data_IF_615300968001
#
_entry.id   IF_615300968001
#
_cell.length_a   1.000
_cell.length_b   1.000
_cell.length_c   1.000
_cell.angle_alpha   90.00
_cell.angle_beta   90.00
_cell.angle_gamma   90.00
#
_symmetry.space_group_name_H-M   'P 1'
#
loop_
_entity.id
_entity.type
_entity.pdbx_description
1 polymer ?
#
# COMPACT_ATOMS: atom_id res chain seq x y z
N UNK A 1 -3.06 14.28 23.78
CA UNK A 1 -3.43 15.48 23.69
C UNK A 1 -2.20 16.03 23.76
N UNK A 2 -2.23 17.49 23.00
CA UNK A 2 -0.85 18.07 22.74
C UNK A 2 -0.64 19.14 23.84
N UNK A 3 0.15 19.05 24.63
CA UNK A 3 0.83 19.81 25.73
C UNK A 3 0.47 21.41 24.98
N UNK A 4 0.41 22.17 24.11
CA UNK A 4 0.83 23.32 23.68
C UNK A 4 -0.37 23.88 23.16
N UNK A 5 -1.54 23.58 23.83
CA UNK A 5 -2.48 24.46 23.21
C UNK A 5 -3.12 25.84 24.48
N UNK A 6 -2.16 26.61 24.37
CA UNK A 6 -2.38 28.28 25.42
C UNK A 6 -3.40 29.00 25.30
N UNK A 7 -4.70 27.91 24.50
CA UNK A 7 -6.28 29.13 24.61
C UNK A 7 -7.10 28.40 24.63
N UNK A 8 -7.03 27.04 25.61
CA UNK A 8 -8.31 26.28 26.05
C UNK A 8 -8.15 26.79 27.87
N UNK A 9 -8.97 27.01 28.02
CA UNK A 9 -9.89 27.14 29.46
C UNK A 9 -9.39 25.57 30.24
N UNK A 10 -9.09 24.31 29.42
CA UNK A 10 -8.71 22.84 30.16
C UNK A 10 -8.16 22.82 30.89
N UNK A 11 -8.64 22.33 32.03
CA UNK A 11 -7.75 21.38 33.43
C UNK A 11 -6.70 20.13 32.62
N UNK A 12 -5.51 20.36 32.74
CA UNK A 12 -4.55 19.34 32.83
C UNK A 12 -4.33 18.29 33.61
N UNK A 13 -4.09 16.84 33.18
CA UNK A 13 -4.68 15.67 34.25
C UNK A 13 -2.92 15.31 34.29
N UNK A 14 -2.16 14.77 35.05
CA UNK A 14 -0.68 14.04 35.70
C UNK A 14 -0.81 13.05 36.43
N UNK A 15 -0.82 12.11 36.09
CA UNK A 15 -0.70 10.96 36.75
C UNK A 15 0.42 10.14 37.63
N UNK A 16 0.34 9.38 38.34
CA UNK A 16 1.83 8.86 39.42
C UNK A 16 0.77 7.74 39.19
N UNK A 17 2.08 6.33 39.18
CA UNK A 17 1.37 5.14 39.41
C UNK A 17 2.72 4.41 40.22
N UNK A 18 2.26 3.85 40.97
CA UNK A 18 2.74 2.69 41.94
C UNK A 18 2.67 1.44 41.79
N UNK A 19 3.72 0.64 41.58
CA UNK A 19 2.78 -0.51 41.07
C UNK A 19 4.17 -2.05 41.86
N UNK A 20 3.43 -2.96 42.17
CA UNK A 20 4.46 -3.62 42.88
C UNK A 20 4.60 -4.04 44.39
N UNK A 21 3.93 -3.31 45.03
CA UNK A 21 4.50 -3.24 46.09
C UNK A 21 3.40 -4.06 47.31
N UNK A 22 4.20 -4.24 48.60
CA UNK A 22 3.53 -5.36 49.31
C UNK A 22 3.98 -4.87 50.93
N UNK A 23 3.00 -4.65 52.03
CA UNK A 23 1.74 -4.93 51.94
C UNK A 23 1.63 -3.05 51.52
N UNK A 24 -0.46 -2.91 51.64
CA UNK A 24 -0.73 -2.27 51.17
C UNK A 24 -0.26 -1.02 51.23
N UNK A 25 0.18 -0.17 52.69
CA UNK A 25 0.45 1.07 53.16
C UNK A 25 1.82 1.76 51.78
N UNK A 26 1.09 2.32 51.10
CA UNK A 26 2.09 3.60 50.73
C UNK A 26 1.19 4.76 50.53
N UNK A 27 2.19 5.79 50.84
CA UNK A 27 1.97 7.15 50.69
C UNK A 27 2.43 8.01 49.33
N UNK A 28 1.60 8.79 48.56
CA UNK A 28 2.20 9.28 47.32
C UNK A 28 1.52 11.07 47.46
N UNK A 29 2.63 11.73 47.41
CA UNK A 29 2.46 12.90 47.81
C UNK A 29 3.05 13.75 46.33
N UNK A 30 2.58 15.05 45.74
CA UNK A 30 3.09 15.74 45.27
C UNK A 30 3.86 17.07 45.58
N UNK A 31 4.95 17.77 44.88
CA UNK A 31 5.88 19.07 45.31
C UNK A 31 5.28 20.08 44.99
N UNK A 32 4.22 20.11 44.34
CA UNK A 32 3.42 21.23 44.27
C UNK A 32 3.73 22.58 45.24
N UNK A 33 4.35 23.48 45.15
CA UNK A 33 4.04 24.83 45.84
C UNK A 33 3.32 25.75 45.43
N UNK A 34 2.27 25.29 44.28
CA UNK A 34 1.35 26.17 43.56
C UNK A 34 -0.24 26.17 43.84
N UNK A 35 -0.62 27.58 44.64
CA UNK A 35 -1.95 27.66 44.96
C UNK A 35 -3.21 27.45 43.93
N UNK A 36 -3.60 26.50 44.30
CA UNK A 36 -4.57 26.47 43.35
C UNK A 36 -4.77 24.29 42.87
N UNK A 37 -4.48 23.53 43.16
CA UNK A 37 -4.26 21.81 43.31
C UNK A 37 -5.36 21.11 43.82
N UNK A 38 -5.61 20.35 42.74
CA UNK A 38 -6.58 18.87 43.21
C UNK A 38 -6.47 17.66 42.82
N UNK A 39 -5.68 17.24 44.22
CA UNK A 39 -4.69 15.75 44.23
C UNK A 39 -5.75 14.35 44.80
N UNK A 40 -5.79 13.70 43.32
CA UNK A 40 -6.80 12.62 43.86
C UNK A 40 -6.10 11.27 44.02
N UNK A 41 -5.70 10.62 45.16
CA UNK A 41 -5.24 9.67 45.38
C UNK A 41 -6.38 8.47 44.85
N UNK A 42 -6.26 7.21 44.40
CA UNK A 42 -7.36 6.16 44.45
C UNK A 42 -6.90 5.15 44.83
N UNK A 43 -7.49 4.36 45.62
CA UNK A 43 -7.73 3.18 46.46
C UNK A 43 -7.01 2.34 45.49
N UNK A 44 -5.60 1.51 46.78
CA UNK A 44 -4.98 0.02 46.04
C UNK A 44 -5.90 -0.77 45.19
N UNK A 45 -5.30 -1.72 44.77
CA UNK A 45 -5.96 -2.94 43.41
C UNK A 45 -4.38 -3.46 44.11
N UNK A 46 -5.29 -5.27 44.35
CA UNK A 46 -4.98 -6.12 44.25
C UNK A 46 -4.85 -7.01 43.77
N UNK A 47 -3.25 -7.59 42.66
CA UNK A 47 -3.23 -8.17 41.14
C UNK A 47 -3.09 -9.40 42.39
N UNK A 48 -4.50 -10.51 42.27
CA UNK A 48 -4.27 -11.81 42.88
C UNK A 48 -2.98 -12.79 42.32
N UNK A 49 -2.68 -12.91 40.80
CA UNK A 49 -1.78 -13.61 40.15
C UNK A 49 -0.02 -13.10 40.64
N UNK A 50 0.16 -12.11 40.95
CA UNK A 50 1.67 -11.75 41.63
C UNK A 50 1.17 -11.02 42.82
N UNK A 51 0.39 -11.16 43.66
CA UNK A 51 -0.05 -11.04 45.24
C UNK A 51 0.88 -9.76 45.82
N UNK A 52 0.80 -9.02 44.61
CA UNK A 52 0.98 -7.41 45.39
C UNK A 52 0.22 -6.02 44.89
N UNK A 53 0.36 -4.95 45.61
CA UNK A 53 -0.98 -4.07 45.42
C UNK A 53 -0.06 -3.36 44.17
N UNK A 54 -1.37 -2.27 43.64
CA UNK A 54 -0.93 -1.26 42.77
C UNK A 54 -1.68 -0.13 43.11
N UNK A 55 -1.55 1.44 43.04
CA UNK A 55 -2.15 2.69 43.15
C UNK A 55 -1.71 3.14 42.59
N UNK A 56 -2.51 4.41 42.07
CA UNK A 56 -2.60 5.64 41.53
C UNK A 56 -2.94 6.94 41.78
N UNK A 57 -2.23 7.92 41.59
CA UNK A 57 -2.62 9.51 42.05
C UNK A 57 -2.75 10.46 40.83
N UNK A 58 -3.74 11.12 40.89
CA UNK A 58 -3.34 12.27 39.70
C UNK A 58 -4.03 13.59 40.23
N UNK A 59 -2.72 14.61 39.63
CA UNK A 59 -2.80 15.88 40.20
C UNK A 59 -3.51 16.66 38.74
N UNK A 60 -4.09 17.74 39.52
CA UNK A 60 -4.79 18.66 38.42
C UNK A 60 -4.71 19.69 38.36
N UNK A 61 -3.98 20.36 36.98
CA UNK A 61 -3.29 21.39 37.17
C UNK A 61 -3.80 22.45 35.89
N UNK A 62 -4.22 23.66 36.51
CA UNK A 62 -4.76 24.63 35.96
C UNK A 62 -4.07 25.55 34.58
N UNK A 63 -2.44 25.19 34.90
CA UNK A 63 -1.28 25.21 33.51
C UNK A 63 -0.72 24.46 34.14
N UNK A 64 0.30 24.08 32.83
CA UNK A 64 1.48 23.28 32.61
C UNK A 64 2.77 24.13 32.77
N UNK A 65 2.08 25.08 32.05
CA UNK A 65 3.87 26.13 31.61
C UNK A 65 4.62 26.41 32.49
N UNK A 66 6.41 26.13 32.38
CA UNK A 66 7.06 26.14 33.36
C UNK A 66 7.97 25.60 34.83
N UNK A 67 6.82 24.19 34.61
CA UNK A 67 7.10 23.93 36.37
C UNK A 67 7.32 22.43 36.26
N UNK A 68 7.81 21.91 36.86
CA UNK A 68 8.62 20.37 37.51
C UNK A 68 7.55 20.01 38.66
N UNK A 69 6.91 18.95 38.18
CA UNK A 69 6.32 17.41 38.43
C UNK A 69 6.97 16.73 38.96
N UNK A 70 7.02 16.79 40.63
CA UNK A 70 7.25 15.64 41.21
C UNK A 70 6.23 14.55 42.18
N UNK A 71 6.17 14.02 41.50
CA UNK A 71 5.89 12.80 42.14
C UNK A 71 6.38 11.78 42.96
N UNK A 72 6.31 11.98 44.22
CA UNK A 72 7.02 10.75 45.63
C UNK A 72 6.41 10.71 46.05
N UNK A 73 6.69 8.66 46.24
CA UNK A 73 6.35 7.57 46.73
C UNK A 73 7.22 7.22 48.20
N UNK A 74 6.58 6.83 48.90
CA UNK A 74 6.91 6.33 50.38
C UNK A 74 6.02 5.28 50.89
N UNK A 75 6.89 3.94 50.70
CA UNK A 75 6.66 3.26 51.33
C UNK A 75 6.95 2.56 52.94
N UNK A 76 6.29 2.86 53.70
CA UNK A 76 6.65 2.77 54.75
C UNK A 76 7.44 1.02 55.59
N UNK A 77 6.51 0.15 55.11
CA UNK A 77 6.67 -1.12 55.72
C UNK A 77 8.19 -1.92 55.16
N UNK A 78 8.32 -0.85 53.56
CA UNK A 78 9.92 -1.54 53.54
C UNK A 78 10.93 0.20 53.55
N UNK A 79 10.60 0.89 53.89
CA UNK A 79 11.31 1.76 53.75
C UNK A 79 11.72 2.76 52.75
N UNK A 80 11.45 2.58 51.84
CA UNK A 80 11.24 2.66 50.24
C UNK A 80 11.16 4.02 49.97
N UNK A 81 12.08 5.02 49.49
CA UNK A 81 11.21 6.17 48.98
C UNK A 81 11.74 6.53 47.44
N UNK A 82 10.92 6.40 46.31
CA UNK A 82 11.12 6.72 45.20
C UNK A 82 10.37 8.55 44.72
N UNK A 83 11.46 9.08 44.19
CA UNK A 83 10.74 10.44 43.54
C UNK A 83 10.94 10.19 42.22
N UNK A 84 9.92 10.34 41.35
CA UNK A 84 10.25 11.30 40.09
C UNK A 84 9.95 12.44 39.55
N UNK A 85 10.31 12.79 38.77
CA UNK A 85 10.36 14.35 38.40
C UNK A 85 10.20 14.23 37.08
N UNK A 86 9.18 15.26 36.34
CA UNK A 86 8.34 15.06 35.12
C UNK A 86 8.54 16.29 34.52
N UNK A 87 9.64 16.88 34.01
CA UNK A 87 10.08 17.99 33.28
C UNK A 87 9.26 17.79 32.16
N UNK A 88 8.22 19.62 31.41
CA UNK A 88 7.98 19.59 30.37
C UNK A 88 8.82 20.29 29.56
N UNK A 89 9.33 19.84 28.63
CA UNK A 89 9.84 20.72 27.44
C UNK A 89 9.53 22.04 27.18
N UNK A 90 10.20 23.11 27.13
CA UNK A 90 9.77 24.71 26.55
C UNK A 90 9.17 23.96 24.87
N UNK A 91 7.92 24.88 24.56
CA UNK A 91 7.34 24.43 23.47
C UNK A 91 8.19 25.33 22.50
N UNK A 92 9.32 24.82 21.87
CA UNK A 92 9.85 26.15 20.59
C UNK A 92 9.11 26.31 19.89
N UNK A 93 9.81 26.64 18.45
CA UNK A 93 8.72 27.60 17.84
C UNK A 93 8.14 26.39 16.81
N UNK A 94 6.54 26.73 16.69
CA UNK A 94 6.01 25.70 15.91
C UNK A 94 6.65 26.06 14.37
N UNK A 95 6.98 25.48 13.38
CA UNK A 95 7.53 25.43 12.01
C UNK A 95 5.85 24.82 11.59
N UNK A 96 5.64 26.22 10.80
CA UNK A 96 4.03 25.98 10.06
C UNK A 96 4.51 25.52 8.84
N UNK A 97 4.13 24.60 8.27
CA UNK A 97 4.05 23.86 7.27
C UNK A 97 2.87 23.62 6.36
N UNK A 98 2.41 24.14 5.26
CA UNK A 98 1.23 24.14 4.86
C UNK A 98 0.67 22.59 4.26
N UNK A 99 -0.68 22.32 4.25
CA UNK A 99 -0.61 21.10 3.54
C UNK A 99 -0.80 21.09 1.81
N UNK A 100 -0.51 20.08 1.76
CA UNK A 100 -1.04 19.45 -0.27
C UNK A 100 -2.61 19.06 0.24
N UNK A 101 -3.45 19.67 -0.69
CA UNK A 101 -4.71 19.07 -0.80
C UNK A 101 -4.82 18.63 -2.20
N UNK A 102 -5.54 17.15 -2.29
CA UNK A 102 -5.40 16.33 -3.92
C UNK A 102 -6.90 15.56 -3.62
N UNK A 103 -7.82 16.23 -4.24
CA UNK A 103 -9.11 15.44 -4.44
C UNK A 103 -8.86 14.51 -5.73
N UNK A 104 -9.76 13.07 -5.21
CA UNK A 104 -9.86 12.31 -5.81
C UNK A 104 -11.24 11.72 -6.65
N UNK A 105 -11.67 10.64 -7.37
CA UNK A 105 -12.91 10.68 -7.87
C UNK A 105 -12.75 8.85 -8.12
N UNK A 106 -13.63 8.54 -7.59
CA UNK A 106 -13.99 6.46 -7.99
C UNK A 106 -14.02 6.22 -9.32
N UNK A 107 -14.84 7.04 -9.88
CA UNK A 107 -15.35 6.87 -11.70
C UNK A 107 -15.44 7.80 -12.60
N UNK A 108 -15.58 7.82 -13.47
CA UNK A 108 -16.04 8.64 -15.16
C UNK A 108 -16.77 7.73 -15.81
N UNK A 109 -17.40 6.68 -15.43
CA UNK A 109 -18.17 5.96 -16.22
C UNK A 109 -19.35 6.54 -16.45
N UNK A 110 -20.22 6.70 -17.47
CA UNK A 110 -21.58 7.82 -17.86
C UNK A 110 -22.59 6.12 -17.83
N UNK A 111 -22.36 5.18 -17.45
CA UNK A 111 -23.43 3.86 -17.89
C UNK A 111 -23.88 3.20 -16.52
N UNK A 112 -23.03 4.16 -15.10
CA UNK A 112 -24.11 3.70 -14.21
C UNK A 112 -25.43 4.48 -13.73
N UNK A 113 -25.93 3.65 -13.07
CA UNK A 113 -27.32 4.20 -12.85
C UNK A 113 -27.27 5.28 -12.12
N UNK A 114 -28.40 6.00 -12.48
CA UNK A 114 -28.08 7.72 -11.53
C UNK A 114 -28.33 8.02 -9.62
N UNK A 115 -28.25 6.08 -9.61
CA UNK A 115 -28.20 5.63 -7.72
C UNK A 115 -26.68 5.50 -7.60
N UNK A 116 -25.75 5.04 -8.52
CA UNK A 116 -24.36 4.56 -8.44
C UNK A 116 -23.67 5.35 -7.48
N UNK A 117 -22.85 4.93 -6.60
CA UNK A 117 -22.26 6.13 -5.85
C UNK A 117 -21.07 6.29 -6.25
N UNK A 118 -20.61 7.35 -6.63
CA UNK A 118 -19.25 8.22 -6.82
C UNK A 118 -19.17 8.53 -5.66
N UNK A 119 -17.30 7.63 -5.30
CA UNK A 119 -16.76 8.53 -3.95
C UNK A 119 -15.45 9.54 -4.47
N UNK A 120 -15.69 11.07 -3.78
CA UNK A 120 -14.96 11.40 -3.77
C UNK A 120 -13.47 11.45 -2.08
N UNK A 121 -12.32 11.75 -2.60
CA UNK A 121 -11.09 11.00 -1.70
C UNK A 121 -10.55 12.33 -1.21
N UNK A 122 -10.75 13.20 -0.77
CA UNK A 122 -9.60 14.22 -0.46
C UNK A 122 -8.74 14.05 0.59
N UNK A 123 -7.42 14.17 0.05
CA UNK A 123 -6.19 13.96 0.90
C UNK A 123 -5.33 14.82 1.14
N UNK A 124 -5.64 15.49 2.54
CA UNK A 124 -4.49 16.67 3.29
C UNK A 124 -3.20 15.65 3.82
N UNK A 125 -1.58 16.29 2.96
CA UNK A 125 -0.71 15.57 3.53
C UNK A 125 0.48 16.85 3.95
N UNK A 126 1.34 16.74 4.12
CA UNK A 126 2.73 17.02 4.68
C UNK A 126 2.29 18.70 5.65
N UNK A 127 1.38 18.56 6.15
CA UNK A 127 1.04 20.18 6.67
C UNK A 127 1.42 19.62 8.60
N UNK A 128 1.47 21.46 8.91
CA UNK A 128 2.37 21.26 10.38
C UNK A 128 1.92 22.76 11.37
N UNK A 129 1.10 22.49 12.31
CA UNK A 129 0.60 21.50 13.22
C UNK A 129 -0.68 21.02 12.77
N UNK A 130 -0.62 19.79 13.82
CA UNK A 130 -2.03 18.66 13.36
C UNK A 130 -3.34 19.80 13.52
N UNK A 131 -3.11 20.87 13.92
CA UNK A 131 -4.77 21.26 13.99
C UNK A 131 -5.27 21.93 12.65
N UNK A 132 -5.80 21.11 12.04
CA UNK A 132 -6.45 21.91 10.25
C UNK A 132 -7.93 21.37 10.04
N UNK A 133 -8.86 22.39 9.61
CA UNK A 133 -10.54 22.18 9.62
C UNK A 133 -10.72 21.66 7.78
N UNK A 134 -11.56 21.05 7.32
CA UNK A 134 -11.50 20.52 6.11
C UNK A 134 -13.50 20.57 5.86
N UNK A 135 -13.92 21.27 5.52
CA UNK A 135 -15.53 21.55 4.53
C UNK A 135 -15.17 21.17 3.27
N UNK A 136 -16.57 20.70 2.99
CA UNK A 136 -17.10 20.15 1.78
C UNK A 136 -17.28 21.50 1.07
N UNK A 137 -17.05 21.83 -0.50
CA UNK A 137 -18.54 22.76 -1.16
C UNK A 137 -18.79 22.31 -2.37
N UNK A 138 -20.11 22.59 -2.38
CA UNK A 138 -20.50 22.91 -3.64
C UNK A 138 -20.64 23.04 -4.50
N UNK A 139 -20.04 24.02 -5.70
CA UNK A 139 -20.54 25.40 -6.71
C UNK A 139 -19.95 26.24 -5.72
N UNK A 140 -19.10 26.08 -4.84
CA UNK A 140 -18.30 27.66 -3.90
C UNK A 140 -19.20 27.74 -2.88
N UNK A 141 -20.20 26.84 -2.52
CA UNK A 141 -21.19 27.23 -1.47
C UNK A 141 -20.83 25.70 -0.17
N UNK A 142 -21.25 25.98 0.99
CA UNK A 142 -20.30 24.59 1.92
C UNK A 142 -21.75 23.98 2.12
N UNK A 143 -21.54 22.51 2.02
CA UNK A 143 -22.09 21.52 1.70
C UNK A 143 -23.55 21.35 2.71
N UNK A 144 -24.33 21.25 2.80
CA UNK A 144 -25.63 21.32 3.59
C UNK A 144 -25.79 19.42 3.86
N UNK A 145 -25.80 19.24 2.60
CA UNK A 145 -26.45 17.68 2.55
C UNK A 145 -25.29 16.85 1.96
N UNK A 146 -24.23 16.81 2.27
CA UNK A 146 -22.92 16.41 2.18
C UNK A 146 -22.62 15.57 3.81
N UNK A 147 -22.35 14.57 3.99
CA UNK A 147 -21.93 13.70 4.89
C UNK A 147 -20.33 13.17 5.07
N UNK A 148 -19.52 14.25 4.83
CA UNK A 148 -17.63 13.55 4.94
C UNK A 148 -17.69 13.25 5.93
N UNK A 149 -16.82 12.13 6.01
CA UNK A 149 -16.29 11.00 6.52
C UNK A 149 -14.56 11.92 6.84
N UNK A 150 -14.27 12.40 8.05
CA UNK A 150 -12.74 13.00 8.15
C UNK A 150 -12.25 12.04 9.22
N UNK A 151 -10.66 11.26 8.77
CA UNK A 151 -9.88 10.84 9.73
C UNK A 151 -9.33 11.77 10.44
N UNK A 152 -8.70 11.61 11.56
CA UNK A 152 -7.84 12.27 12.70
C UNK A 152 -6.60 12.36 12.12
N UNK A 153 -5.65 13.36 12.23
CA UNK A 153 -4.27 13.50 11.63
C UNK A 153 -3.84 12.31 12.00
N UNK A 154 -2.91 11.77 11.37
CA UNK A 154 -1.95 10.78 11.28
C UNK A 154 -0.28 11.69 11.33
N UNK A 155 0.21 11.26 12.16
CA UNK A 155 2.34 11.22 12.07
C UNK A 155 2.74 10.77 10.65
N UNK A 156 3.05 11.56 9.85
CA UNK A 156 3.74 10.80 8.62
C UNK A 156 5.17 10.80 8.87
N UNK A 157 5.77 9.97 9.11
CA UNK A 157 7.43 10.18 9.52
C UNK A 157 8.22 11.10 9.60
N UNK A 158 8.18 11.91 10.68
CA UNK A 158 9.19 13.47 10.59
C UNK A 158 8.27 14.91 11.72
N UNK A 159 7.87 15.48 11.13
CA UNK A 159 6.97 16.60 11.79
C UNK A 159 5.91 16.84 11.09
N UNK A 160 5.38 16.36 9.99
CA UNK A 160 4.55 16.37 9.09
C UNK A 160 2.73 15.64 9.82
N UNK A 161 2.01 16.25 9.20
CA UNK A 161 0.84 15.14 9.38
C UNK A 161 0.30 15.13 8.08
N UNK A 162 -0.70 14.09 7.95
CA UNK A 162 -1.73 13.54 7.13
C UNK A 162 -3.25 12.96 7.46
N UNK A 163 -4.07 13.61 6.65
CA UNK A 163 -5.31 12.98 7.11
C UNK A 163 -5.94 12.82 5.72
N UNK A 164 -7.30 12.07 5.63
CA UNK A 164 -7.93 12.27 4.62
C UNK A 164 -9.68 12.39 4.87
N UNK A 165 -10.52 12.79 3.73
CA UNK A 165 -11.59 13.26 4.36
C UNK A 165 -12.12 12.28 3.02
N UNK A 166 -13.61 11.54 3.20
CA UNK A 166 -14.29 11.03 2.21
C UNK A 166 -15.55 11.07 1.84
N UNK A 167 -16.36 11.55 0.99
CA UNK A 167 -17.85 11.82 1.02
C UNK A 167 -18.30 10.57 -0.10
N UNK A 168 -19.62 10.46 -0.04
CA UNK A 168 -20.72 9.28 -1.42
C UNK A 168 -21.14 10.83 -1.81
N UNK A 169 -21.02 10.71 -3.09
CA UNK A 169 -22.46 10.92 -4.01
C UNK A 169 -23.27 10.51 -4.97
N UNK A 170 -24.00 10.79 -5.40
CA UNK A 170 -24.94 10.38 -6.42
C UNK A 170 -24.30 10.60 -7.69
N UNK A 171 -24.21 9.13 -8.43
CA UNK A 171 -23.92 9.41 -10.10
C UNK A 171 -24.85 10.47 -10.96
N UNK A 172 -26.41 10.80 -10.40
CA UNK A 172 -27.04 11.69 -10.68
C UNK A 172 -26.46 13.45 -10.90
N UNK A 173 -25.88 13.46 -9.32
CA UNK A 173 -25.32 14.51 -8.68
C UNK A 173 -23.98 14.89 -9.80
N UNK A 174 -23.14 13.86 -9.60
CA UNK A 174 -22.14 14.47 -10.19
C UNK A 174 -21.94 14.51 -12.11
N UNK A 175 -23.25 13.84 -12.38
CA UNK A 175 -23.23 14.12 -14.12
C UNK A 175 -24.09 15.77 -14.13
N UNK A 176 -24.62 16.74 -13.03
CA UNK A 176 -25.61 17.23 -13.44
C UNK A 176 -24.49 18.55 -13.42
N UNK A 177 -22.72 18.01 -13.64
CA UNK A 177 -21.86 19.42 -13.63
C UNK A 177 -21.45 20.14 -12.53
N UNK A 178 -21.95 19.92 -11.18
CA UNK A 178 -21.61 20.28 -9.92
C UNK A 178 -19.95 20.32 -10.16
N UNK A 179 -19.26 21.33 -9.19
CA UNK A 179 -17.94 21.60 -8.93
C UNK A 179 -17.80 21.16 -7.39
N UNK A 180 -16.80 19.89 -7.53
CA UNK A 180 -16.81 19.47 -5.30
C UNK A 180 -16.10 20.08 -5.17
N UNK A 181 -15.51 20.86 -4.21
CA UNK A 181 -14.09 21.50 -4.08
C UNK A 181 -13.96 20.49 -2.48
N UNK A 182 -13.29 20.24 -1.85
CA UNK A 182 -12.34 20.19 -0.71
C UNK A 182 -11.55 21.17 0.01
N UNK A 183 -12.13 21.90 0.78
CA UNK A 183 -11.70 23.35 1.38
C UNK A 183 -10.86 23.30 2.58
N UNK A 184 -9.51 23.79 2.52
CA UNK A 184 -8.56 22.81 4.03
C UNK A 184 -8.54 24.42 4.51
N UNK A 185 -8.61 24.75 5.84
CA UNK A 185 -8.48 25.65 6.38
C UNK A 185 -7.25 25.25 7.33
N UNK A 186 -5.72 25.98 7.25
CA UNK A 186 -4.79 25.60 7.71
C UNK A 186 -4.30 26.66 8.50
N UNK A 187 -3.89 26.71 9.42
CA UNK A 187 -3.49 28.24 10.01
C UNK A 187 -3.75 29.72 9.73
N UNK A 188 -4.89 29.45 9.54
CA UNK A 188 -5.90 31.12 8.88
C UNK A 188 -5.41 31.26 7.52
N UNK A 189 -4.82 30.63 6.64
CA UNK A 189 -4.48 30.31 5.57
C UNK A 189 -6.00 29.03 4.88
N UNK A 190 -6.06 29.49 3.23
CA UNK A 190 -7.08 28.58 2.82
C UNK A 190 -6.38 27.61 1.62
N UNK A 191 -6.11 25.93 1.60
CA UNK A 191 -5.94 25.58 0.45
C UNK A 191 -7.11 24.76 0.09
N UNK A 192 -7.01 24.42 -1.55
CA UNK A 192 -8.54 23.97 -1.83
C UNK A 192 -7.90 22.97 -3.23
N UNK A 193 -8.70 21.94 -3.55
CA UNK A 193 -9.07 20.95 -4.83
C UNK A 193 -10.17 20.85 -5.16
N UNK A 194 -10.41 21.15 -6.20
CA UNK A 194 -11.68 20.67 -7.20
C UNK A 194 -11.86 19.68 -7.62
N UNK A 195 -12.87 19.05 -7.83
CA UNK A 195 -13.55 17.76 -8.89
C UNK A 195 -14.66 18.19 -8.98
N UNK A 196 -14.44 17.70 -10.93
CA UNK A 196 -16.20 17.57 -11.21
C UNK A 196 -16.51 16.67 -12.29
N UNK A 197 -17.53 16.89 -12.73
CA UNK A 197 -17.69 15.38 -14.37
C UNK A 197 -16.53 15.95 -14.79
N UNK A 198 -16.04 14.46 -15.45
CA UNK A 198 -15.03 14.02 -16.17
C UNK A 198 -15.49 14.69 -17.65
N UNK A 199 -14.95 15.72 -18.37
CA UNK A 199 -15.80 16.45 -19.67
C UNK A 199 -15.02 14.82 -20.54
N UNK A 200 -16.08 14.95 -21.28
CA UNK A 200 -15.84 14.04 -22.44
C UNK A 200 -14.56 14.32 -23.26
N UNK A 201 -13.20 15.20 -22.75
CA UNK A 201 -12.55 15.75 -23.67
C UNK A 201 -11.37 16.03 -22.70
N UNK A 202 -11.63 15.34 -21.32
CA UNK A 202 -10.79 15.65 -20.17
C UNK A 202 -9.58 14.08 -20.64
N UNK A 203 -8.02 14.17 -21.47
CA UNK A 203 -7.70 13.04 -21.60
C UNK A 203 -7.43 11.90 -20.60
N UNK A 204 -8.62 11.35 -20.43
CA UNK A 204 -8.12 9.55 -19.33
C UNK A 204 -6.52 9.41 -20.76
N UNK A 205 -5.48 9.26 -19.87
CA UNK A 205 -3.97 9.69 -20.38
C UNK A 205 -3.80 8.35 -21.32
N UNK A 206 -4.22 8.51 -22.32
CA UNK A 206 -3.65 7.33 -23.20
C UNK A 206 -2.27 6.95 -22.74
N UNK A 207 -2.29 5.11 -22.46
CA UNK A 207 -1.41 4.60 -21.94
C UNK A 207 -0.78 3.78 -22.67
N UNK A 208 0.55 3.20 -22.87
CA UNK A 208 1.13 2.63 -23.90
C UNK A 208 1.98 1.78 -22.63
N UNK A 209 1.80 -0.07 -22.26
CA UNK A 209 2.98 -0.57 -21.64
C UNK A 209 3.05 -1.85 -22.58
N UNK A 210 4.89 -1.97 -22.75
CA UNK A 210 5.54 -2.74 -23.38
C UNK A 210 5.98 -3.78 -22.17
N UNK A 211 5.42 -4.94 -23.10
CA UNK A 211 5.66 -6.24 -22.38
C UNK A 211 6.58 -7.10 -22.87
N UNK A 212 7.98 -8.06 -22.16
CA UNK A 212 8.59 -8.68 -22.51
C UNK A 212 8.02 -10.18 -22.92
N UNK A 213 8.70 -10.73 -23.87
CA UNK A 213 9.10 -12.53 -23.74
C UNK A 213 9.11 -13.18 -22.89
N UNK A 214 7.98 -14.14 -22.38
CA UNK A 214 7.83 -14.97 -21.03
C UNK A 214 9.03 -15.53 -21.05
N UNK A 215 10.05 -15.72 -20.04
CA UNK A 215 10.84 -16.97 -20.15
C UNK A 215 10.45 -18.05 -20.40
N UNK A 216 9.33 -18.34 -20.33
CA UNK A 216 8.66 -19.96 -20.85
C UNK A 216 8.93 -19.82 -22.75
N UNK A 217 8.33 -18.69 -22.92
CA UNK A 217 8.26 -18.66 -24.93
C UNK A 217 9.93 -18.03 -25.26
N UNK A 218 10.58 -17.52 -24.27
CA UNK A 218 11.88 -17.53 -24.76
C UNK A 218 12.85 -18.78 -24.74
N UNK A 219 12.86 -19.41 -23.46
CA UNK A 219 14.13 -20.52 -23.19
C UNK A 219 13.75 -21.49 -23.48
N UNK A 220 11.99 -22.02 -23.61
CA UNK A 220 11.66 -23.28 -23.17
C UNK A 220 10.41 -23.73 -24.77
N UNK A 221 10.29 -22.73 -24.78
CA UNK A 221 9.22 -22.65 -26.15
C UNK A 221 9.83 -22.28 -27.61
N UNK A 222 10.84 -21.94 -27.25
CA UNK A 222 11.70 -20.62 -28.48
C UNK A 222 10.77 -20.02 -29.44
N UNK A 223 9.85 -19.34 -29.05
CA UNK A 223 9.46 -18.51 -29.82
C UNK A 223 9.01 -17.30 -29.08
N UNK A 224 9.89 -16.38 -28.84
CA UNK A 224 9.60 -15.28 -27.79
C UNK A 224 8.56 -14.40 -28.70
N UNK A 225 7.73 -13.99 -27.90
CA UNK A 225 6.79 -12.75 -28.25
C UNK A 225 6.54 -11.30 -27.43
N UNK A 226 7.17 -10.20 -28.01
CA UNK A 226 6.77 -9.13 -26.93
C UNK A 226 5.57 -8.26 -27.33
N UNK A 227 4.53 -8.00 -26.59
CA UNK A 227 3.61 -7.51 -26.54
C UNK A 227 3.61 -6.14 -26.64
N UNK A 228 2.77 -4.92 -27.04
CA UNK A 228 2.83 -3.43 -26.63
C UNK A 228 1.27 -3.29 -26.53
N UNK A 229 0.62 -2.68 -25.43
CA UNK A 229 -0.62 -3.01 -24.99
C UNK A 229 -1.15 -1.37 -24.66
N UNK A 230 -1.69 -0.87 -25.66
CA UNK A 230 -2.20 0.23 -25.38
C UNK A 230 -3.80 0.18 -24.49
N UNK A 231 -4.32 0.82 -23.73
CA UNK A 231 -5.67 1.28 -22.96
C UNK A 231 -5.52 2.78 -23.23
N UNK A 232 -7.02 2.80 -22.59
CA UNK A 232 -7.85 4.24 -22.50
C UNK A 232 -8.20 5.15 -23.82
N UNK A 233 -7.76 4.26 -24.93
CA UNK A 233 -8.38 5.02 -26.32
C UNK A 233 -10.01 5.30 -26.40
N UNK A 234 -9.81 6.35 -26.82
CA UNK A 234 -11.39 6.89 -26.60
C UNK A 234 -12.06 6.51 -27.96
N UNK A 235 -11.43 5.92 -28.96
CA UNK A 235 -11.88 5.18 -30.33
C UNK A 235 -10.43 4.16 -30.96
N UNK A 236 -11.06 3.21 -31.49
CA UNK A 236 -10.29 2.48 -32.33
C UNK A 236 -9.77 2.27 -33.47
N UNK A 237 -10.87 3.43 -34.29
CA UNK A 237 -10.48 3.32 -35.29
C UNK A 237 -9.44 4.93 -35.58
N UNK A 238 -8.82 4.15 -37.33
CA UNK A 238 -7.59 5.10 -37.55
C UNK A 238 -6.65 5.35 -36.34
N UNK A 239 -6.49 4.15 -35.50
CA UNK A 239 -5.25 4.01 -34.74
C UNK A 239 -4.80 3.53 -35.51
N UNK A 240 -3.05 3.60 -35.77
CA UNK A 240 -1.96 2.94 -36.25
C UNK A 240 -0.83 2.75 -35.04
N UNK A 241 -0.50 1.49 -35.09
CA UNK A 241 0.62 1.22 -33.88
C UNK A 241 1.81 0.49 -34.94
N UNK A 242 2.91 0.46 -35.01
CA UNK A 242 4.23 0.01 -35.87
C UNK A 242 4.88 0.07 -34.78
N UNK A 243 5.55 -0.95 -35.12
CA UNK A 243 7.31 -1.44 -34.90
C UNK A 243 7.98 -1.03 -35.85
N UNK A 244 9.32 -0.78 -34.89
CA UNK A 244 10.66 -0.85 -35.70
C UNK A 244 12.04 -1.42 -34.43
N UNK A 245 13.13 -1.77 -34.71
CA UNK A 245 14.11 -2.08 -34.53
C UNK A 245 15.16 -1.26 -34.64
N UNK A 246 16.09 -1.06 -33.44
CA UNK A 246 17.17 -0.35 -33.85
C UNK A 246 18.26 -0.94 -34.52
N UNK A 247 18.15 -2.01 -34.67
CA UNK A 247 19.11 -3.20 -35.75
C UNK A 247 18.82 -2.64 -37.55
N UNK A 248 17.77 -2.23 -37.50
CA UNK A 248 17.05 -1.39 -38.59
C UNK A 248 16.42 -2.71 -39.49
N UNK A 249 16.68 -3.93 -39.26
CA UNK A 249 16.31 -4.99 -39.99
C UNK A 249 14.30 -5.29 -39.85
N UNK A 250 13.88 -5.95 -40.74
CA UNK A 250 12.25 -5.74 -41.01
C UNK A 250 11.70 -6.51 -39.59
N UNK A 251 9.72 -6.09 -39.03
CA UNK A 251 9.54 -6.35 -38.17
C UNK A 251 7.87 -6.97 -38.73
N UNK A 252 7.53 -8.07 -38.23
CA UNK A 252 6.78 -8.28 -38.58
C UNK A 252 5.57 -8.95 -37.52
N UNK A 253 4.70 -7.60 -37.01
CA UNK A 253 3.70 -7.59 -35.77
C UNK A 253 3.02 -8.38 -36.38
N UNK A 254 1.96 -9.56 -35.62
CA UNK A 254 0.71 -9.85 -35.65
C UNK A 254 -0.59 -9.01 -35.52
N UNK A 255 -1.56 -9.28 -36.30
CA UNK A 255 -2.88 -8.01 -36.35
C UNK A 255 -3.39 -7.85 -35.02
N UNK A 256 -3.37 -6.48 -35.09
CA UNK A 256 -4.02 -5.85 -33.68
C UNK A 256 -5.32 -6.47 -33.28
N UNK A 257 -5.14 -6.42 -31.81
CA UNK A 257 -6.32 -7.31 -30.93
C UNK A 257 -6.99 -6.23 -30.67
N UNK A 258 -8.08 -5.60 -30.95
CA UNK A 258 -9.02 -4.45 -30.02
C UNK A 258 -9.97 -5.54 -29.16
N UNK A 259 -9.83 -4.80 -28.24
CA UNK A 259 -11.17 -4.91 -26.90
C UNK A 259 -11.62 -3.55 -26.74
N UNK A 260 -13.18 -3.45 -26.57
CA UNK A 260 -14.12 -2.83 -25.90
C UNK A 260 -13.77 -2.75 -24.39
N UNK A 261 -13.59 -1.90 -23.60
CA UNK A 261 -13.29 -1.88 -21.92
C UNK A 261 -14.85 -1.67 -21.23
N UNK A 262 -15.24 -2.16 -20.29
CA UNK A 262 -16.51 -1.65 -19.57
C UNK A 262 -16.87 -0.25 -18.92
N UNK A 263 -15.83 0.60 -19.19
CA UNK A 263 -15.29 1.57 -19.06
C UNK A 263 -15.56 2.85 -20.25
N UNK A 264 -16.17 2.20 -21.37
CA UNK A 264 -16.08 2.35 -22.75
C UNK A 264 -15.37 3.14 -23.55
N UNK A 265 -13.58 2.79 -22.94
CA UNK A 265 -12.57 3.00 -23.68
C UNK A 265 -12.07 1.41 -24.06
N UNK A 266 -11.15 1.95 -25.68
CA UNK A 266 -10.70 0.65 -26.25
C UNK A 266 -9.36 0.12 -25.51
N UNK A 267 -8.85 -1.02 -25.86
CA UNK A 267 -7.62 -1.55 -25.31
C UNK A 267 -7.38 -1.60 -26.88
N UNK A 268 -5.81 -1.65 -27.71
CA UNK A 268 -5.44 -2.02 -28.33
C UNK A 268 -4.07 -2.87 -28.36
N UNK A 269 -3.81 -4.20 -28.23
CA UNK A 269 -2.87 -5.18 -28.41
C UNK A 269 -2.31 -5.29 -29.20
N UNK A 270 -0.76 -5.38 -30.00
CA UNK A 270 0.13 -5.64 -30.93
C UNK A 270 1.37 -6.57 -29.88
N UNK A 271 0.62 -8.16 -30.98
CA UNK A 271 2.32 -8.98 -30.79
C UNK A 271 3.23 -8.79 -31.84
N UNK A 272 4.44 -8.87 -31.34
CA UNK A 272 5.74 -8.77 -32.42
C UNK A 272 6.41 -9.88 -31.87
N UNK A 273 6.42 -11.51 -32.59
CA UNK A 273 7.10 -12.17 -32.48
C UNK A 273 8.73 -11.95 -33.13
N UNK A 274 9.36 -12.10 -31.89
CA UNK A 274 11.01 -11.73 -32.11
C UNK A 274 12.21 -12.98 -32.51
N UNK A 275 13.26 -12.51 -33.20
CA UNK A 275 14.15 -13.79 -32.80
C UNK A 275 14.68 -13.80 -31.18
N UNK A 276 15.14 -15.27 -30.95
CA UNK A 276 15.76 -15.32 -29.43
C UNK A 276 17.22 -14.88 -29.05
N UNK A 277 17.88 -15.11 -30.96
CA UNK A 277 19.11 -14.77 -30.52
C UNK A 277 19.21 -12.89 -30.18
N UNK A 278 18.68 -12.09 -31.30
CA UNK A 278 18.60 -11.10 -31.30
C UNK A 278 18.42 -10.18 -29.76
N UNK A 279 16.80 -11.04 -29.23
CA UNK A 279 16.59 -10.36 -28.07
C UNK A 279 17.51 -10.39 -26.90
N UNK A 280 18.33 -11.65 -27.01
CA UNK A 280 19.25 -12.11 -26.02
C UNK A 280 20.50 -11.32 -25.80
N UNK A 281 20.74 -10.28 -27.56
CA UNK A 281 21.70 -10.10 -27.60
C UNK A 281 21.49 -8.47 -27.06
N UNK A 282 20.22 -8.49 -26.91
CA UNK A 282 20.02 -7.24 -26.50
C UNK A 282 19.40 -6.17 -27.63
N UNK A 283 19.10 -6.34 -28.75
CA UNK A 283 18.35 -5.48 -30.03
C UNK A 283 17.04 -4.89 -29.08
N UNK A 284 16.98 -3.85 -29.11
CA UNK A 284 16.22 -2.56 -28.54
C UNK A 284 14.82 -2.62 -29.72
N UNK A 285 13.43 -2.80 -29.47
CA UNK A 285 12.49 -2.47 -30.12
C UNK A 285 11.27 -1.78 -29.78
N UNK A 286 10.97 -1.24 -30.35
CA UNK A 286 10.25 0.01 -30.12
C UNK A 286 8.96 -0.32 -31.02
N UNK A 287 7.90 0.47 -30.01
CA UNK A 287 6.28 0.35 -30.36
C UNK A 287 5.90 1.87 -30.57
N UNK A 288 5.70 2.11 -31.59
CA UNK A 288 4.96 3.70 -32.12
C UNK A 288 3.41 3.70 -32.21
N UNK A 289 2.59 4.27 -31.36
CA UNK A 289 1.29 4.51 -31.48
C UNK A 289 1.07 6.16 -32.04
N UNK A 290 -0.11 5.81 -33.16
CA UNK A 290 -0.23 7.21 -33.59
C UNK A 290 -2.04 6.80 -33.83
N UNK A 291 -2.50 8.03 -33.01
CA UNK A 291 -3.90 8.00 -33.10
C UNK A 291 -4.54 9.70 -33.50
N UNK A 292 -5.51 9.87 -34.04
CA UNK A 292 -6.03 11.31 -34.19
C UNK A 292 -6.09 12.06 -32.97
N UNK A 293 -6.62 11.58 -32.18
CA UNK A 293 -6.97 12.12 -30.46
C UNK A 293 -5.21 12.89 -30.17
N UNK A 294 -4.21 11.99 -30.75
CA UNK A 294 -3.00 12.38 -30.18
C UNK A 294 -2.33 13.65 -30.85
N UNK A 295 -1.61 14.35 -30.64
CA UNK A 295 -0.92 15.71 -31.17
C UNK A 295 0.38 15.14 -31.22
N UNK A 296 1.17 13.93 -30.35
CA UNK A 296 2.55 13.73 -30.40
C UNK A 296 2.20 11.84 -29.91
N UNK A 297 2.90 11.16 -31.40
CA UNK A 297 2.97 9.57 -31.07
C UNK A 297 3.05 9.07 -29.46
N UNK A 298 2.72 8.38 -28.79
CA UNK A 298 3.19 7.81 -27.82
C UNK A 298 4.09 6.49 -28.24
N UNK A 299 5.10 6.52 -27.86
CA UNK A 299 6.26 5.50 -28.15
C UNK A 299 6.85 5.02 -26.86
N UNK A 300 7.08 3.61 -26.57
CA UNK A 300 7.68 2.81 -26.22
C UNK A 300 8.38 1.83 -26.40
N UNK A 301 9.61 1.63 -25.77
CA UNK A 301 10.95 0.84 -26.02
C UNK A 301 11.17 -0.23 -25.22
N UNK A 302 11.77 -1.31 -25.45
CA UNK A 302 11.91 -2.94 -24.65
C UNK A 302 13.05 -3.45 -25.52
N UNK A 303 14.16 -3.41 -24.59
CA UNK A 303 15.51 -4.44 -24.82
C UNK A 303 15.97 -5.31 -23.56
N UNK A 304 16.33 -5.94 -23.81
CA UNK A 304 16.74 -6.81 -22.51
C UNK A 304 16.77 -5.80 -21.77
N UNK A 305 16.83 -6.57 -20.07
CA UNK A 305 16.69 -5.63 -18.95
C UNK A 305 18.65 -5.70 -18.67
N UNK A 306 19.19 -4.73 -18.44
CA UNK A 306 20.93 -4.56 -18.12
C UNK A 306 20.87 -5.21 -17.13
N UNK A 307 22.17 -5.45 -16.47
CA UNK A 307 22.74 -5.70 -15.42
C UNK A 307 23.03 -7.32 -15.29
N UNK A 308 23.74 -7.07 -13.43
CA UNK A 308 24.34 -8.76 -13.62
C UNK A 308 22.97 -9.78 -13.30
N UNK A 309 23.07 -10.91 -13.90
CA UNK A 309 22.00 -11.67 -14.00
C UNK A 309 22.06 -12.74 -11.94
N UNK A 310 20.91 -12.38 -11.72
CA UNK A 310 20.85 -13.51 -10.35
C UNK A 310 19.77 -14.56 -10.55
N UNK A 311 20.11 -15.48 -10.47
CA UNK A 311 19.61 -16.88 -10.11
C UNK A 311 18.46 -17.16 -8.96
N UNK A 312 17.09 -17.76 -8.95
CA UNK A 312 16.81 -17.74 -7.85
C UNK A 312 17.03 -18.95 -7.65
N UNK A 313 16.69 -18.61 -5.96
CA UNK A 313 16.65 -19.67 -5.15
C UNK A 313 15.09 -20.26 -4.97
N UNK A 314 14.80 -21.25 -4.60
CA UNK A 314 13.26 -21.43 -4.89
C UNK A 314 13.07 -22.95 -3.62
N UNK A 315 12.32 -22.56 -2.81
CA UNK A 315 12.00 -23.18 -1.75
C UNK A 315 10.31 -23.51 -1.61
N UNK A 316 9.85 -24.84 -1.41
CA UNK A 316 8.84 -25.53 -1.35
C UNK A 316 8.29 -25.52 0.36
N UNK A 317 7.53 -24.83 0.63
CA UNK A 317 6.75 -24.64 2.16
C UNK A 317 5.74 -26.17 2.15
N UNK A 318 5.49 -26.52 2.94
CA UNK A 318 4.47 -27.67 3.71
C UNK A 318 3.38 -26.78 4.12
N UNK A 319 1.84 -27.54 3.40
CA UNK A 319 0.77 -26.91 4.01
C UNK A 319 0.85 -26.66 5.60
N UNK A 320 0.12 -25.84 6.07
CA UNK A 320 -0.15 -25.12 7.37
C UNK A 320 -0.44 -26.23 8.47
N UNK A 321 -0.17 -26.78 9.15
CA UNK A 321 -0.50 -28.24 10.06
C UNK A 321 -2.20 -27.48 10.72
N UNK A 322 -2.02 -26.65 10.77
CA UNK A 322 -3.22 -25.74 11.32
C UNK A 322 -4.65 -25.86 9.83
N UNK A 323 -4.42 -25.63 8.83
CA UNK A 323 -4.94 -25.67 7.93
C UNK A 323 -6.55 -26.72 7.92
N UNK A 324 -7.57 -26.15 8.18
CA UNK A 324 -8.54 -27.19 8.51
C UNK A 324 -9.56 -26.66 6.81
N UNK A 325 -9.87 -28.03 6.48
CA UNK A 325 -10.46 -28.06 5.26
C UNK A 325 -10.23 -29.18 4.62
N UNK A 326 -10.84 -29.61 3.45
CA UNK A 326 -10.27 -30.81 1.98
C UNK A 326 -9.38 -30.62 1.31
N UNK A 327 -8.73 -29.03 1.60
CA UNK A 327 -7.46 -28.60 0.46
C UNK A 327 -6.36 -28.83 2.02
N UNK A 328 -5.76 -28.21 0.76
CA UNK A 328 -4.30 -28.43 1.39
C UNK A 328 -3.52 -27.40 0.18
N UNK A 329 -2.63 -26.05 0.97
CA UNK A 329 -1.47 -25.30 0.31
C UNK A 329 -0.24 -25.31 0.63
N UNK A 330 0.44 -25.72 -0.58
CA UNK A 330 1.51 -26.12 -1.00
C UNK A 330 2.49 -24.53 -1.40
N UNK A 331 3.20 -24.10 -0.86
CA UNK A 331 3.86 -22.78 -1.62
C UNK A 331 5.25 -22.63 -2.16
N UNK A 332 5.34 -22.15 -3.05
CA UNK A 332 6.85 -21.93 -3.60
C UNK A 332 7.05 -20.73 -3.33
N UNK A 333 7.96 -20.41 -2.91
CA UNK A 333 8.86 -19.09 -2.58
C UNK A 333 9.89 -19.27 -3.48
N UNK A 334 10.32 -18.26 -4.19
CA UNK A 334 11.23 -18.04 -5.18
C UNK A 334 11.66 -16.96 -5.28
N UNK A 335 13.40 -16.64 -4.45
CA UNK A 335 13.82 -15.10 -4.31
C UNK A 335 15.56 -15.24 -4.55
N UNK A 336 16.08 -13.85 -4.98
CA UNK A 336 17.12 -13.64 -4.93
C UNK A 336 17.19 -13.62 -6.40
N UNK A 337 16.16 -13.34 -7.32
CA UNK A 337 16.62 -13.48 -8.71
C UNK A 337 16.40 -12.07 -9.48
N UNK A 338 16.92 -12.06 -10.57
CA UNK A 338 17.18 -10.99 -11.63
C UNK A 338 17.04 -11.35 -13.06
N UNK A 339 16.68 -10.51 -14.01
CA UNK A 339 16.02 -9.80 -13.95
C UNK A 339 14.47 -10.30 -13.07
N UNK A 340 13.72 -9.34 -13.19
CA UNK A 340 11.87 -9.77 -12.69
C UNK A 340 11.25 -10.59 -13.87
N UNK A 341 11.49 -11.02 -14.85
CA UNK A 341 11.12 -11.39 -15.87
C UNK A 341 11.43 -13.34 -15.44
N UNK A 342 10.05 -14.06 -15.04
CA UNK A 342 9.85 -15.21 -14.27
C UNK A 342 8.78 -16.09 -14.95
N UNK A 343 9.09 -17.67 -14.77
CA UNK A 343 8.30 -18.01 -14.96
C UNK A 343 7.46 -19.54 -14.20
N UNK A 344 6.48 -19.53 -13.63
CA UNK A 344 6.39 -20.47 -12.61
C UNK A 344 5.31 -21.48 -13.08
N UNK A 345 5.84 -22.91 -13.19
CA UNK A 345 4.86 -23.72 -13.33
C UNK A 345 4.63 -24.85 -12.07
N UNK A 346 3.31 -25.05 -12.06
CA UNK A 346 3.16 -26.41 -11.11
C UNK A 346 2.85 -27.48 -11.65
N UNK A 347 3.78 -29.05 -11.24
CA UNK A 347 3.73 -30.07 -12.23
C UNK A 347 2.94 -30.86 -11.06
N UNK A 348 1.94 -31.91 -11.17
CA UNK A 348 1.50 -32.54 -10.05
C UNK A 348 1.87 -34.21 -10.81
N UNK A 349 2.53 -34.98 -10.21
CA UNK A 349 2.98 -36.20 -10.11
C UNK A 349 3.58 -36.30 -12.06
N UNK A 350 4.69 -35.19 -12.10
CA UNK A 350 5.10 -34.95 -13.39
C UNK A 350 4.00 -34.21 -14.42
N UNK A 351 2.98 -34.03 -13.80
CA UNK A 351 2.02 -33.91 -15.18
C UNK A 351 1.84 -32.64 -14.86
N UNK A 352 1.76 -31.25 -16.08
CA UNK A 352 1.53 -30.46 -15.77
C UNK A 352 0.06 -29.89 -15.11
N UNK A 353 0.09 -29.31 -14.19
CA UNK A 353 -1.67 -28.97 -13.83
C UNK A 353 -2.07 -27.70 -14.59
N UNK A 354 -3.46 -28.16 -15.52
CA UNK A 354 -4.29 -27.18 -15.70
C UNK A 354 -5.29 -27.14 -14.53
N UNK A 355 -5.73 -27.86 -13.98
CA UNK A 355 -6.45 -27.57 -13.03
C UNK A 355 -6.99 -25.83 -12.54
N UNK A 356 -5.96 -24.47 -12.91
CA UNK A 356 -5.96 -23.27 -12.72
C UNK A 356 -5.99 -23.52 -11.18
N UNK A 357 -5.70 -24.34 -10.23
CA UNK A 357 -5.85 -24.24 -8.79
C UNK A 357 -4.64 -23.44 -8.12
N UNK A 358 -3.94 -22.33 -9.24
CA UNK A 358 -2.34 -21.75 -8.08
C UNK A 358 -2.52 -20.72 -8.69
N UNK A 359 -1.95 -19.76 -7.88
CA UNK A 359 -1.79 -18.73 -8.08
C UNK A 359 -0.34 -17.91 -7.77
N UNK A 360 0.20 -16.97 -8.66
CA UNK A 360 1.33 -16.64 -8.75
C UNK A 360 1.24 -15.30 -8.24
N UNK A 361 2.09 -14.54 -7.42
CA UNK A 361 2.31 -13.61 -7.06
C UNK A 361 2.73 -12.55 -8.25
N UNK A 362 2.93 -11.08 -7.99
CA UNK A 362 4.23 -10.08 -9.18
C UNK A 362 5.37 -10.67 -8.51
N UNK A 363 6.11 -9.79 -9.00
CA UNK A 363 7.80 -10.18 -8.75
C UNK A 363 7.32 -8.89 -7.46
N UNK A 364 8.23 -9.12 -6.46
CA UNK A 364 8.48 -8.08 -5.64
C UNK A 364 9.68 -7.43 -5.06
N UNK A 365 10.36 -6.43 -5.48
CA UNK A 365 12.14 -6.38 -4.63
C UNK A 365 11.99 -6.59 -3.46
N UNK A 366 13.46 -7.23 -3.43
CA UNK A 366 14.09 -7.84 -2.15
C UNK A 366 14.56 -6.61 -0.95
N UNK A 367 14.15 -6.83 0.08
CA UNK A 367 14.97 -5.67 0.93
C UNK A 367 16.56 -6.26 1.16
N UNK A 368 17.14 -5.98 0.13
CA UNK A 368 18.77 -5.87 0.04
C UNK A 368 19.24 -4.94 -0.98
N UNK A 369 20.51 -4.94 -0.38
CA UNK A 369 21.50 -4.15 -2.08
C UNK A 369 21.47 -4.38 -3.32
N UNK A 370 21.51 -5.56 -3.64
CA UNK A 370 21.08 -6.06 -4.98
C UNK A 370 20.13 -5.80 -5.41
N UNK A 371 19.81 -5.67 -6.83
CA UNK A 371 18.65 -5.65 -7.50
C UNK A 371 17.68 -6.75 -7.88
N UNK A 372 17.52 -7.61 -6.58
CA UNK A 372 17.01 -8.94 -6.08
C UNK A 372 15.44 -8.69 -6.61
N UNK A 373 14.54 -9.73 -6.80
CA UNK A 373 13.38 -10.24 -6.95
C UNK A 373 12.94 -11.06 -5.71
N UNK A 374 11.45 -11.45 -5.48
CA UNK A 374 11.25 -12.57 -4.92
C UNK A 374 9.85 -12.65 -5.34
N UNK A 375 9.32 -13.44 -5.22
CA UNK A 375 7.37 -14.07 -5.43
C UNK A 375 7.01 -15.03 -4.57
N UNK A 376 6.07 -15.09 -4.05
CA UNK A 376 5.29 -16.17 -3.96
C UNK A 376 4.14 -17.19 -5.15
N UNK A 377 4.01 -18.38 -5.31
CA UNK A 377 3.31 -19.06 -5.96
C UNK A 377 2.40 -20.64 -4.87
N UNK A 378 1.81 -20.21 -4.66
CA UNK A 378 0.75 -21.11 -3.99
C UNK A 378 -0.18 -22.27 -4.81
N UNK A 379 -0.28 -23.23 -4.64
CA UNK A 379 -1.17 -24.82 -5.67
C UNK A 379 -1.94 -24.79 -4.35
N UNK A 380 -3.59 -25.57 -4.48
CA UNK A 380 -4.64 -25.37 -4.04
C UNK A 380 -4.59 -27.37 -4.29
N UNK A 381 -4.30 -28.12 -3.11
CA UNK A 381 -4.49 -29.87 -3.74
C UNK A 381 -5.19 -30.38 -2.56
N UNK A 382 -5.89 -31.51 -2.91
CA UNK A 382 -6.96 -31.95 -2.30
C UNK A 382 -6.30 -32.73 -1.36
N UNK A 383 -6.82 -32.66 0.02
CA UNK A 383 -6.17 -33.41 1.28
C UNK A 383 -5.76 -34.81 1.11
N UNK A 384 -7.34 -35.73 0.44
CA UNK A 384 -7.18 -37.18 0.20
C UNK A 384 -6.10 -37.32 -0.59
N UNK A 385 -5.81 -36.70 -2.01
CA UNK A 385 -4.69 -36.75 -2.76
C UNK A 385 -3.29 -36.63 -1.84
N UNK A 386 -3.16 -35.41 -1.26
CA UNK A 386 -1.95 -34.87 -0.70
C UNK A 386 -0.82 -36.12 0.23
N UNK A 387 -1.86 -36.82 0.57
CA UNK A 387 -1.79 -37.31 2.02
C UNK A 387 -1.41 -39.08 1.82
N UNK A 388 -1.93 -38.91 0.55
CA UNK A 388 -1.37 -40.46 -0.51
C UNK A 388 -0.03 -40.32 -1.03
N UNK A 389 1.08 -39.05 -0.29
CA UNK A 389 2.54 -39.03 -0.98
C UNK A 389 2.66 -38.84 -2.48
N UNK A 390 1.55 -38.00 -3.19
CA UNK A 390 1.65 -37.47 -4.52
C UNK A 390 2.49 -36.63 -4.72
N UNK A 391 3.57 -36.37 -5.53
CA UNK A 391 4.88 -35.20 -5.74
C UNK A 391 4.68 -34.15 -6.46
N UNK A 392 4.60 -32.98 -5.75
CA UNK A 392 3.93 -31.63 -6.33
C UNK A 392 5.30 -30.78 -6.71
N UNK A 393 5.65 -30.32 -7.77
CA UNK A 393 6.93 -29.98 -8.31
C UNK A 393 5.85 -28.38 -8.58
N UNK A 394 7.30 -27.23 -8.08
CA UNK A 394 7.23 -26.04 -8.59
C UNK A 394 8.25 -26.17 -9.54
N UNK A 395 7.95 -25.36 -11.11
CA UNK A 395 8.73 -25.80 -11.53
C UNK A 395 9.02 -24.06 -12.36
N UNK A 396 10.83 -23.52 -12.10
CA UNK A 396 10.65 -22.36 -12.08
C UNK A 396 11.55 -22.43 -13.87
N UNK A 397 11.26 -21.30 -14.60
CA UNK A 397 12.11 -20.69 -16.00
C UNK A 397 12.75 -19.15 -15.43
N UNK A 398 14.13 -19.01 -15.21
CA UNK A 398 14.38 -17.78 -15.79
C UNK A 398 15.65 -18.03 -16.19
N UNK A 399 16.09 -16.76 -17.09
CA UNK A 399 17.34 -16.50 -17.64
C UNK A 399 19.25 -16.61 -17.18
N UNK A 400 18.77 -16.56 -15.68
CA UNK A 400 20.24 -16.91 -14.79
C UNK A 400 20.10 -18.17 -14.04
N UNK A 401 19.41 -19.11 -15.01
CA UNK A 401 19.40 -20.70 -14.10
C UNK A 401 20.88 -21.03 -15.64
N UNK A 402 21.34 -22.37 -14.85
CA UNK A 402 22.42 -22.72 -15.62
C UNK A 402 21.33 -23.94 -16.71
N UNK A 403 21.77 -24.55 -17.85
CA UNK A 403 21.26 -25.49 -19.06
C UNK A 403 20.41 -24.58 -19.66
N UNK A 404 19.07 -25.65 -19.68
CA UNK A 404 17.71 -25.31 -19.85
C UNK A 404 17.02 -23.88 -19.72
N UNK A 405 17.92 -23.56 -18.27
CA UNK A 405 17.20 -22.30 -17.65
C UNK A 405 15.88 -22.25 -17.00
N UNK A 406 15.95 -23.97 -16.63
CA UNK A 406 14.85 -24.34 -15.58
C UNK A 406 15.01 -24.70 -14.31
N UNK A 407 14.13 -24.43 -13.14
CA UNK A 407 14.67 -25.16 -11.86
C UNK A 407 13.63 -26.02 -10.82
N UNK A 408 13.72 -26.98 -10.98
CA UNK A 408 12.48 -27.81 -10.02
C UNK A 408 12.84 -27.98 -8.84
N UNK A 409 12.08 -27.83 -7.86
CA UNK A 409 12.03 -28.03 -6.32
C UNK A 409 10.46 -28.75 -6.34
N UNK A 410 10.49 -29.80 -5.56
CA UNK A 410 9.41 -31.06 -5.75
C UNK A 410 9.07 -31.03 -4.20
N UNK A 411 7.80 -31.42 -3.45
CA UNK A 411 7.50 -31.92 -1.97
C UNK A 411 6.52 -32.64 -2.53
N UNK A 412 6.58 -33.68 -1.08
CA UNK A 412 6.00 -34.40 -1.23
C UNK A 412 5.39 -34.86 0.36
N UNK A 413 4.09 -35.45 1.03
CA UNK A 413 3.68 -35.12 1.89
C UNK A 413 4.46 -36.42 3.45
N UNK A 414 5.13 -35.88 3.48
CA UNK A 414 5.89 -36.41 5.17
C UNK A 414 5.22 -36.20 6.54
N UNK A 415 4.55 -37.57 6.88
CA UNK A 415 4.33 -37.73 7.92
C UNK A 415 5.30 -36.78 9.17
N UNK A 416 4.80 -35.72 9.68
CA UNK A 416 6.00 -35.40 10.93
C UNK A 416 6.14 -36.18 11.84
N UNK A 417 7.31 -36.80 12.31
CA UNK A 417 7.75 -37.04 13.42
C UNK A 417 7.48 -36.80 14.82
#
# INVERSE_FOLDING_TARGET
MSCCDSNSGGKAFLGCLATGYFPESVTINWNSEVLDEIITNFPATYDPTSGRYTTTSQLTVSDLSDQEFTCSVDHLPTSTKIKKTLSLPECGPVTIIPPTVKLFHSSCDPRGDAHSTIQLLCLVSGFSPAKVHVTWLVDGQEAENLFPYTTRPKREGGQTFSLQSEVNITQGQWMSSNTYTCHVKHNGSIFEDSAQKCSDTDPRGISAYILPPTPQDLFVKKVPTIGCLIVDLASAENVKVTWSRESGGPVNPSSLVVKEQYNGTFTVTSHLPVNTDDWIEGDTYTCRLESPDMPVPLIRTISKAPGKRLAPEVYMLPPSPEETGTTRTVTCLIRGFYPSEISVQWLFNNEEDHTGHHTTTRPQKDHGTDPSFFLYSRMLVNKSIWEKGNLVTCRVVHEALPGSRTLEKSLHYSAGN
#
